data_IF_956564356077
#
_entry.id   IF_956564356077
#
_cell.length_a   1.000
_cell.length_b   1.000
_cell.length_c   1.000
_cell.angle_alpha   90.00
_cell.angle_beta   90.00
_cell.angle_gamma   90.00
#
_symmetry.space_group_name_H-M   'P 1'
#
loop_
_entity.id
_entity.type
_entity.pdbx_description
1 polymer ?
#
# COMPACT_ATOMS: atom_id res chain seq x y z
N UNK A 1 -6.47 25.23 -6.03
CA UNK A 1 -5.21 24.27 -5.92
C UNK A 1 -5.90 23.90 -4.17
N UNK A 2 -6.24 22.25 -4.43
CA UNK A 2 -6.50 21.32 -3.24
C UNK A 2 -5.17 21.65 -2.07
N UNK A 3 -5.66 21.66 -1.04
CA UNK A 3 -4.79 21.68 0.70
C UNK A 3 -4.55 20.09 0.59
N UNK A 4 -3.06 19.45 0.89
CA UNK A 4 -2.76 18.03 1.74
C UNK A 4 -3.46 18.31 3.12
N UNK A 5 -3.76 16.82 3.37
CA UNK A 5 -4.17 16.86 4.93
C UNK A 5 -3.47 15.91 5.69
N UNK A 6 -2.18 15.34 5.19
CA UNK A 6 -1.40 14.54 5.58
C UNK A 6 0.47 15.41 4.59
N UNK A 7 1.10 14.57 6.08
CA UNK A 7 2.31 15.07 5.46
C UNK A 7 3.05 14.23 4.16
N UNK A 8 2.35 13.09 4.13
CA UNK A 8 2.66 12.56 2.95
C UNK A 8 1.99 12.76 1.51
N UNK A 9 0.99 13.15 1.50
CA UNK A 9 0.14 14.10 0.35
C UNK A 9 0.75 15.94 0.48
N UNK A 10 1.55 16.27 2.04
CA UNK A 10 2.45 17.51 1.17
C UNK A 10 3.82 17.36 0.92
N UNK A 11 4.41 15.56 1.10
CA UNK A 11 5.35 15.12 0.01
C UNK A 11 5.49 15.15 -1.06
N UNK A 12 3.58 14.65 -1.75
CA UNK A 12 3.69 14.85 -2.89
C UNK A 12 3.50 16.21 -4.12
N UNK A 13 2.99 16.50 -2.85
CA UNK A 13 2.53 17.71 -3.59
C UNK A 13 4.03 18.77 -3.69
N UNK A 14 5.11 18.91 -2.98
CA UNK A 14 6.61 19.39 -2.47
C UNK A 14 7.04 18.86 -4.29
N UNK A 15 6.88 17.88 -4.54
CA UNK A 15 7.55 16.74 -5.40
C UNK A 15 6.94 17.76 -7.21
N UNK A 16 5.39 17.15 -7.03
CA UNK A 16 4.82 17.73 -7.87
C UNK A 16 5.56 18.97 -8.16
N UNK A 17 5.47 20.01 -7.82
CA UNK A 17 5.87 21.53 -7.52
C UNK A 17 7.45 21.70 -8.25
N UNK A 18 8.30 20.82 -7.41
CA UNK A 18 9.76 21.25 -7.87
C UNK A 18 9.92 20.48 -9.08
N UNK A 19 11.23 21.68 -9.76
CA UNK A 19 11.19 21.43 -11.00
C UNK A 19 12.46 20.92 -11.64
N UNK A 20 13.19 20.03 -10.55
CA UNK A 20 14.31 18.83 -10.99
C UNK A 20 13.73 17.43 -10.98
N UNK A 21 12.47 17.04 -10.65
CA UNK A 21 12.11 16.06 -10.67
C UNK A 21 11.05 15.90 -12.38
N UNK A 22 11.51 15.84 -13.46
CA UNK A 22 10.72 15.60 -14.50
C UNK A 22 10.19 14.36 -14.06
N UNK A 23 9.94 13.21 -13.60
CA UNK A 23 9.03 12.19 -13.28
C UNK A 23 8.72 11.76 -11.55
N UNK A 24 7.91 12.19 -11.64
CA UNK A 24 7.01 11.83 -9.99
C UNK A 24 5.93 10.49 -9.86
N UNK A 25 6.51 9.63 -9.57
CA UNK A 25 5.43 8.48 -9.02
C UNK A 25 5.21 8.75 -7.44
N UNK A 26 3.84 8.12 -7.77
CA UNK A 26 2.94 8.00 -6.28
C UNK A 26 2.37 7.20 -6.17
N UNK A 27 2.60 6.23 -5.62
CA UNK A 27 2.23 5.06 -4.75
C UNK A 27 1.53 4.56 -3.35
N UNK A 28 0.23 3.76 -3.44
CA UNK A 28 -0.11 3.80 -2.41
C UNK A 28 -1.66 3.62 -2.21
N UNK A 29 -2.54 2.91 -1.25
CA UNK A 29 -3.81 2.35 -1.35
C UNK A 29 -4.70 3.42 -2.03
N UNK A 30 -6.13 2.96 -2.25
CA UNK A 30 -6.83 3.60 -2.62
C UNK A 30 -7.56 4.85 -1.50
N UNK A 31 -8.04 5.91 -1.73
CA UNK A 31 -8.08 6.89 -1.19
C UNK A 31 -7.29 7.84 -0.14
N UNK A 32 -6.03 7.77 -1.03
CA UNK A 32 -4.42 8.47 -0.02
C UNK A 32 -4.88 10.15 -0.91
N UNK A 33 -5.61 9.70 -2.23
CA UNK A 33 -5.78 11.12 -2.89
C UNK A 33 -4.49 11.75 -3.99
N UNK A 34 -4.11 10.35 -4.33
CA UNK A 34 -2.67 10.09 -5.70
C UNK A 34 -3.66 11.00 -6.77
N UNK A 35 -4.58 10.39 -7.14
CA UNK A 35 -5.28 11.19 -8.12
C UNK A 35 -5.90 12.39 -8.14
N UNK A 36 -6.70 12.99 -7.00
CA UNK A 36 -7.09 13.87 -7.00
C UNK A 36 -6.09 15.27 -6.70
N UNK A 37 -4.69 14.66 -6.37
CA UNK A 37 -3.60 15.81 -6.26
C UNK A 37 -2.46 16.01 -7.70
N UNK A 38 -2.68 14.83 -8.30
CA UNK A 38 -2.35 15.04 -9.88
C UNK A 38 -2.93 15.79 -10.32
N UNK A 39 -4.33 15.23 -10.60
CA UNK A 39 -5.32 16.09 -11.72
C UNK A 39 -5.00 17.71 -10.87
N UNK A 40 -5.31 17.95 -9.34
CA UNK A 40 -5.54 19.06 -9.33
C UNK A 40 -4.14 20.38 -9.31
N UNK A 41 -3.11 19.37 -9.63
CA UNK A 41 -1.61 20.22 -9.98
C UNK A 41 -1.90 20.36 -10.97
N UNK A 42 -1.71 19.25 -12.45
CA UNK A 42 -2.32 19.67 -13.51
C UNK A 42 -2.87 20.12 -14.07
N UNK A 43 -3.97 20.81 -13.68
CA UNK A 43 -5.04 21.44 -14.34
C UNK A 43 -4.41 23.02 -13.85
N UNK A 44 -4.24 23.48 -12.69
CA UNK A 44 -3.31 24.59 -12.27
C UNK A 44 -2.27 24.97 -12.61
N UNK A 45 -0.88 23.62 -13.11
CA UNK A 45 -0.13 24.21 -14.54
C UNK A 45 -0.56 24.23 -15.87
N UNK A 46 -1.54 23.64 -16.26
CA UNK A 46 -1.70 24.64 -17.63
C UNK A 46 -2.64 25.88 -17.40
N UNK A 47 -3.31 26.04 -16.14
CA UNK A 47 -3.72 27.65 -16.47
C UNK A 47 -2.61 28.43 -15.58
N UNK A 48 -1.58 28.39 -15.45
CA UNK A 48 -0.71 29.43 -14.85
C UNK A 48 0.03 28.96 -16.20
N UNK A 49 -0.10 28.28 -17.08
CA UNK A 49 0.98 28.29 -18.82
C UNK A 49 2.11 27.79 -18.38
N UNK A 50 2.70 27.04 -17.03
CA UNK A 50 3.51 25.98 -16.66
C UNK A 50 4.12 24.77 -18.10
N UNK A 51 3.01 24.36 -18.71
CA UNK A 51 2.62 23.20 -19.81
C UNK A 51 1.24 23.88 -20.74
N UNK A 52 1.74 23.45 -22.08
CA UNK A 52 1.10 23.63 -23.06
C UNK A 52 -0.05 22.45 -22.86
N UNK A 53 -0.16 20.98 -22.65
CA UNK A 53 -0.94 20.57 -22.53
C UNK A 53 -0.96 19.69 -21.36
N UNK A 54 -2.05 19.11 -21.04
CA UNK A 54 -2.14 18.08 -19.73
C UNK A 54 -3.02 17.18 -20.56
N UNK A 55 -2.08 15.87 -20.62
CA UNK A 55 -2.38 13.97 -20.79
C UNK A 55 -3.16 13.31 -20.09
N UNK A 56 -3.84 12.82 -19.77
CA UNK A 56 -4.23 11.99 -18.94
C UNK A 56 -4.44 10.38 -19.79
N UNK A 57 -4.15 9.50 -19.09
CA UNK A 57 -3.68 7.65 -19.49
C UNK A 57 -4.57 7.02 -18.17
N UNK A 58 -5.64 6.72 -18.44
CA UNK A 58 -6.38 6.02 -17.84
C UNK A 58 -6.74 4.72 -18.10
N UNK A 59 -6.38 3.33 -17.92
CA UNK A 59 -6.43 2.22 -18.27
C UNK A 59 -8.18 2.25 -18.04
N UNK A 60 -8.91 1.36 -19.34
CA UNK A 60 -10.29 0.61 -18.33
C UNK A 60 -9.90 -0.85 -18.79
N UNK A 61 -10.35 -1.80 -18.05
CA UNK A 61 -10.18 -3.41 -17.97
C UNK A 61 -11.38 -3.89 -18.03
N UNK A 62 -11.40 -4.48 -18.70
CA UNK A 62 -12.56 -5.63 -19.04
C UNK A 62 -12.31 -6.89 -17.56
N UNK A 63 -13.41 -6.73 -16.71
CA UNK A 63 -13.38 -7.26 -15.47
C UNK A 63 -13.10 -9.22 -15.18
N UNK A 64 -13.50 -9.72 -16.78
CA UNK A 64 -13.85 -10.93 -17.23
C UNK A 64 -12.38 -11.07 -18.11
N UNK A 65 -12.25 -10.62 -18.46
CA UNK A 65 -10.70 -10.95 -19.81
C UNK A 65 -9.38 -10.30 -19.11
N UNK A 66 -9.46 -9.48 -18.15
CA UNK A 66 -8.29 -8.75 -17.57
C UNK A 66 -7.69 -8.11 -19.17
N UNK A 67 -8.34 -7.66 -19.85
CA UNK A 67 -7.56 -6.90 -21.13
C UNK A 67 -8.09 -5.55 -21.18
N UNK A 68 -6.74 -4.89 -21.62
CA UNK A 68 -7.23 -3.19 -21.63
C UNK A 68 -8.52 -2.74 -22.92
N UNK A 69 -9.24 -2.06 -22.44
CA UNK A 69 -10.78 -1.74 -23.52
C UNK A 69 -9.38 -0.30 -23.76
N UNK A 70 -9.31 -0.22 -25.27
CA UNK A 70 -9.14 1.01 -26.12
C UNK A 70 -9.87 1.73 -26.56
N UNK A 71 -9.44 3.17 -27.06
CA UNK A 71 -10.15 4.16 -27.39
C UNK A 71 -11.23 3.66 -28.76
N UNK A 72 -10.19 2.31 -29.75
CA UNK A 72 -11.05 2.10 -30.81
C UNK A 72 -12.10 1.29 -30.56
N UNK A 73 -12.14 0.19 -28.95
CA UNK A 73 -12.96 -0.43 -28.70
C UNK A 73 -14.07 0.12 -27.93
N UNK A 74 -14.15 1.51 -27.06
CA UNK A 74 -14.82 1.84 -26.84
C UNK A 74 -14.76 3.35 -27.31
N UNK A 75 -16.07 3.71 -28.21
CA UNK A 75 -16.60 4.94 -28.66
C UNK A 75 -16.81 6.10 -27.89
N UNK A 76 -17.10 5.59 -26.28
CA UNK A 76 -17.26 6.96 -25.23
C UNK A 76 -16.03 7.19 -24.48
N UNK A 77 -14.92 6.30 -24.86
CA UNK A 77 -13.67 6.33 -23.58
C UNK A 77 -13.45 7.60 -23.59
N UNK A 78 -13.19 8.82 -23.97
CA UNK A 78 -12.87 10.26 -23.36
C UNK A 78 -13.91 10.64 -22.78
N UNK A 79 -15.12 10.40 -22.66
CA UNK A 79 -16.44 10.64 -22.03
C UNK A 79 -16.53 10.44 -21.07
N UNK A 80 -16.10 9.07 -20.87
CA UNK A 80 -16.27 8.38 -19.41
C UNK A 80 -14.76 8.84 -18.96
N UNK A 81 -13.60 9.05 -18.71
CA UNK A 81 -12.43 9.39 -18.16
C UNK A 81 -12.63 11.05 -17.96
N UNK A 82 -13.55 11.56 -19.09
CA UNK A 82 -13.19 13.29 -18.25
C UNK A 82 -14.52 13.15 -17.25
N UNK A 83 -15.89 12.17 -17.26
CA UNK A 83 -16.90 12.39 -16.11
C UNK A 83 -15.89 11.84 -14.92
N UNK A 84 -14.99 10.84 -14.74
CA UNK A 84 -14.27 10.35 -14.10
C UNK A 84 -13.55 11.70 -13.05
N UNK A 85 -12.47 12.31 -14.10
CA UNK A 85 -11.82 13.52 -13.94
C UNK A 85 -12.57 14.86 -13.25
N UNK A 86 -13.95 15.18 -13.69
CA UNK A 86 -14.36 15.60 -12.97
C UNK A 86 -15.48 15.16 -11.29
N UNK A 87 -15.53 13.77 -11.70
CA UNK A 87 -16.44 13.40 -10.33
C UNK A 87 -15.01 13.30 -9.43
N UNK A 88 -14.19 13.57 -9.51
CA UNK A 88 -12.56 13.44 -8.56
C UNK A 88 -11.94 14.50 -8.41
N UNK A 89 -12.02 16.06 -9.01
CA UNK A 89 -11.72 17.29 -9.14
C UNK A 89 -12.37 18.36 -7.92
N UNK A 90 -14.24 17.57 -8.60
CA UNK A 90 -15.29 18.39 -7.51
C UNK A 90 -15.94 19.78 -8.54
N UNK A 91 -17.00 19.63 -8.42
CA UNK A 91 -18.07 20.78 -8.68
C UNK A 91 -17.80 21.90 -9.33
N UNK A 92 -16.55 22.35 -8.50
CA UNK A 92 -16.57 23.62 -8.74
C UNK A 92 -14.97 23.45 -9.85
N UNK A 93 -14.64 22.71 -10.23
CA UNK A 93 -13.48 22.99 -11.23
C UNK A 93 -14.45 22.02 -12.61
N UNK A 94 -15.60 21.84 -12.56
CA UNK A 94 -16.03 21.08 -14.07
C UNK A 94 -15.94 22.15 -15.70
N UNK A 95 -16.18 23.30 -15.06
CA UNK A 95 -16.50 24.49 -15.99
C UNK A 95 -15.03 24.74 -16.59
N UNK A 96 -14.14 24.39 -15.83
CA UNK A 96 -12.30 24.32 -16.09
C UNK A 96 -12.32 23.34 -16.75
N UNK A 97 -12.37 22.07 -16.62
CA UNK A 97 -12.08 21.17 -17.45
C UNK A 97 -12.69 20.63 -18.77
N UNK A 98 -13.66 21.15 -18.77
CA UNK A 98 -14.85 21.36 -19.77
C UNK A 98 -14.15 22.00 -20.87
N UNK A 99 -13.50 23.70 -20.64
CA UNK A 99 -13.00 24.83 -21.08
C UNK A 99 -11.18 24.15 -21.54
N UNK A 100 -10.51 23.59 -20.91
CA UNK A 100 -9.42 22.94 -21.19
C UNK A 100 -9.59 21.47 -22.20
N UNK A 101 -10.34 20.78 -22.30
CA UNK A 101 -11.17 19.95 -22.88
C UNK A 101 -11.56 20.33 -24.39
N UNK A 102 -12.53 21.39 -24.16
CA UNK A 102 -12.48 21.78 -25.65
C UNK A 102 -11.66 22.54 -26.61
N UNK A 103 -10.89 23.19 -25.69
CA UNK A 103 -9.74 23.99 -26.15
C UNK A 103 -8.11 23.20 -26.76
N UNK A 104 -8.63 21.58 -25.99
CA UNK A 104 -7.04 20.94 -26.41
C UNK A 104 -5.90 21.13 -25.46
N UNK A 105 -6.40 21.70 -25.24
CA UNK A 105 -5.04 21.91 -23.39
C UNK A 105 -5.30 20.72 -22.79
N UNK A 106 -6.38 20.10 -22.66
CA UNK A 106 -6.46 18.92 -21.96
C UNK A 106 -7.23 17.50 -22.95
N UNK A 107 -6.25 16.42 -22.77
CA UNK A 107 -6.39 15.48 -23.75
C UNK A 107 -6.35 14.12 -22.74
N UNK A 108 -7.30 13.14 -23.53
CA UNK A 108 -7.49 12.08 -22.81
C UNK A 108 -6.95 11.07 -23.82
N UNK A 109 -6.25 10.35 -23.53
CA UNK A 109 -5.75 9.33 -24.62
C UNK A 109 -5.54 7.79 -23.28
N UNK A 110 -5.64 6.74 -24.22
CA UNK A 110 -5.08 5.46 -23.91
C UNK A 110 -3.89 5.09 -23.79
N UNK A 111 -3.54 3.80 -23.29
CA UNK A 111 -1.61 3.61 -23.26
C UNK A 111 -0.99 3.65 -24.63
N UNK A 112 -1.67 2.90 -25.55
CA UNK A 112 -1.41 2.44 -27.01
C UNK A 112 -1.43 3.91 -27.97
N UNK A 113 -2.11 5.09 -27.93
CA UNK A 113 -2.03 6.09 -28.54
C UNK A 113 -0.64 6.87 -28.22
N UNK A 114 0.23 6.51 -27.09
CA UNK A 114 0.91 7.37 -27.08
C UNK A 114 2.38 7.00 -27.70
N UNK A 115 1.66 5.28 -28.47
CA UNK A 115 3.06 5.40 -29.13
C UNK A 115 3.53 5.95 -30.64
N UNK A 116 4.41 5.85 -30.54
CA UNK A 116 5.11 6.99 -32.10
C UNK A 116 5.01 8.00 -31.71
N UNK A 117 4.59 8.50 -30.55
CA UNK A 117 4.58 10.04 -29.96
C UNK A 117 5.96 10.90 -29.16
N UNK A 118 6.15 11.66 -29.23
CA UNK A 118 7.37 12.46 -28.16
C UNK A 118 6.31 13.72 -27.76
N UNK A 119 6.56 13.63 -26.18
CA UNK A 119 5.66 14.68 -25.33
C UNK A 119 6.52 15.93 -25.10
N UNK A 120 6.55 17.24 -25.54
CA UNK A 120 7.05 18.43 -25.80
C UNK A 120 6.64 19.25 -24.87
N UNK A 121 6.67 20.22 -23.69
CA UNK A 121 5.71 21.56 -23.56
C UNK A 121 3.93 20.85 -22.77
N UNK A 122 4.32 19.41 -22.41
CA UNK A 122 3.53 18.18 -21.51
C UNK A 122 3.50 18.17 -20.43
N UNK A 123 2.38 18.32 -19.47
CA UNK A 123 2.34 17.35 -18.42
C UNK A 123 1.74 16.10 -18.98
N UNK A 124 2.14 14.64 -18.55
CA UNK A 124 1.71 13.48 -18.75
C UNK A 124 0.98 13.29 -17.67
N UNK A 125 -0.22 12.50 -17.21
CA UNK A 125 -0.36 12.06 -15.92
C UNK A 125 -1.17 10.45 -16.34
N UNK A 126 -0.36 9.43 -15.64
CA UNK A 126 -1.10 8.16 -16.09
C UNK A 126 -1.69 7.59 -14.71
N UNK A 127 -2.75 7.38 -14.77
CA UNK A 127 -3.76 6.45 -13.35
C UNK A 127 -3.36 5.21 -13.62
N UNK A 128 -3.86 4.80 -12.24
CA UNK A 128 -3.74 3.30 -11.98
C UNK A 128 -2.56 2.26 -13.11
N UNK A 129 -1.78 2.59 -13.19
CA UNK A 129 -0.38 1.82 -13.34
C UNK A 129 -0.45 0.08 -13.50
N UNK A 130 -1.02 -0.27 -12.35
CA UNK A 130 -1.09 -1.65 -11.59
C UNK A 130 -2.17 -2.32 -12.88
N UNK A 131 -2.71 -1.56 -13.13
CA UNK A 131 -3.62 -2.17 -14.59
C UNK A 131 -3.13 -2.36 -15.94
N UNK A 132 -1.79 -1.77 -15.98
CA UNK A 132 -1.15 -1.80 -17.23
C UNK A 132 -0.01 -2.70 -17.17
N UNK A 133 0.55 -3.25 -18.99
CA UNK A 133 1.83 -4.00 -18.86
C UNK A 133 2.72 -3.13 -18.26
N UNK A 134 3.88 -3.85 -17.28
CA UNK A 134 4.95 -2.78 -17.26
C UNK A 134 5.58 -2.19 -18.48
N UNK A 135 5.45 -3.08 -19.86
CA UNK A 135 6.43 -2.45 -20.82
C UNK A 135 5.71 -1.59 -21.38
N UNK A 136 4.36 -1.40 -21.41
CA UNK A 136 3.78 -0.36 -22.02
C UNK A 136 4.22 1.31 -21.25
N UNK A 137 4.01 0.69 -19.77
CA UNK A 137 4.86 2.17 -19.21
C UNK A 137 6.10 2.46 -19.56
N UNK A 138 7.11 1.73 -19.62
CA UNK A 138 8.07 1.77 -19.40
C UNK A 138 8.14 2.74 -21.32
N UNK A 139 7.78 2.14 -22.03
CA UNK A 139 7.26 2.89 -23.82
C UNK A 139 6.79 4.45 -23.37
N UNK A 140 6.00 4.36 -22.03
CA UNK A 140 5.58 5.51 -22.02
C UNK A 140 6.75 6.98 -21.25
N UNK A 141 7.22 6.17 -20.63
CA UNK A 141 8.41 7.22 -19.88
C UNK A 141 9.57 7.90 -20.88
N UNK A 142 10.04 6.46 -21.58
CA UNK A 142 10.76 7.09 -22.98
C UNK A 142 10.57 7.98 -23.80
N UNK A 143 9.25 8.56 -23.78
CA UNK A 143 8.57 9.62 -24.43
C UNK A 143 8.82 11.02 -23.90
N UNK A 144 8.81 10.75 -22.97
CA UNK A 144 8.69 12.56 -22.33
C UNK A 144 9.72 13.16 -23.16
N UNK A 145 9.45 14.43 -23.69
CA UNK A 145 10.38 15.60 -24.29
C UNK A 145 10.54 16.29 -23.19
N UNK A 146 10.80 17.96 -23.91
CA UNK A 146 11.86 18.88 -23.39
C UNK A 146 10.25 20.08 -22.47
N UNK A 147 10.89 20.28 -21.74
CA UNK A 147 9.73 20.72 -21.01
C UNK A 147 8.53 20.11 -20.67
N UNK A 148 8.62 19.02 -20.09
CA UNK A 148 7.56 18.05 -19.81
C UNK A 148 7.76 17.19 -18.44
N UNK A 149 6.56 16.75 -17.61
CA UNK A 149 6.42 16.59 -16.27
C UNK A 149 5.72 15.14 -16.73
N UNK A 150 6.26 13.64 -16.22
CA UNK A 150 5.32 12.61 -16.02
C UNK A 150 5.25 12.39 -14.34
N UNK A 151 3.73 11.75 -14.59
CA UNK A 151 3.24 11.58 -13.08
C UNK A 151 2.56 10.31 -13.33
N UNK A 152 3.08 9.25 -12.38
CA UNK A 152 2.73 7.74 -12.42
C UNK A 152 1.79 7.38 -10.79
N UNK A 153 0.73 6.63 -11.41
CA UNK A 153 -0.32 6.55 -10.39
C UNK A 153 -0.28 5.04 -10.17
N UNK A 154 -0.12 4.78 -8.67
CA UNK A 154 -0.35 3.03 -8.58
C UNK A 154 -0.75 2.64 -7.12
N UNK A 155 -1.31 1.50 -6.74
CA UNK A 155 -1.93 1.03 -6.16
C UNK A 155 -1.10 -0.46 -5.94
N UNK A 156 0.01 -0.47 -4.75
CA UNK A 156 0.78 -1.76 -5.21
C UNK A 156 0.38 -2.57 -3.76
N UNK A 157 -0.48 -2.13 -3.07
CA UNK A 157 -0.36 -2.72 -1.62
C UNK A 157 -2.38 -4.04 -2.00
N UNK A 158 -2.92 -2.78 -2.77
CA UNK A 158 -4.14 -3.97 -3.07
C UNK A 158 -4.14 -5.04 -4.42
N UNK A 159 -3.44 -5.09 -5.15
CA UNK A 159 -2.62 -5.87 -5.73
C UNK A 159 -1.69 -7.04 -5.34
N UNK A 160 -0.40 -6.82 -4.00
CA UNK A 160 -0.15 -7.86 -3.36
C UNK A 160 -0.81 -8.47 -2.52
N UNK A 161 -2.20 -7.79 -1.82
CA UNK A 161 -3.28 -8.22 -0.91
C UNK A 161 -4.21 -9.60 -2.12
N UNK A 162 -3.71 -9.29 -3.21
CA UNK A 162 -4.80 -9.96 -4.09
C UNK A 162 -4.47 -11.89 -4.88
N UNK A 163 -3.36 -12.53 -3.96
CA UNK A 163 -3.01 -13.55 -4.49
C UNK A 163 -2.27 -14.05 -5.90
N UNK A 164 -1.85 -12.99 -6.33
CA UNK A 164 -0.76 -13.02 -7.84
C UNK A 164 0.66 -13.36 -7.71
N UNK A 165 0.89 -14.30 -8.03
CA UNK A 165 2.07 -15.05 -8.11
C UNK A 165 3.32 -14.03 -9.09
N UNK A 166 2.40 -13.15 -9.85
CA UNK A 166 3.09 -12.23 -10.74
C UNK A 166 3.77 -10.62 -10.21
N UNK A 167 4.91 -10.44 -10.12
CA UNK A 167 4.86 -9.17 -9.44
C UNK A 167 4.26 -8.06 -10.17
N UNK A 168 3.79 -7.17 -9.23
CA UNK A 168 3.03 -5.91 -9.50
C UNK A 168 3.46 -4.98 -10.31
N UNK A 169 2.29 -4.66 -11.62
CA UNK A 169 2.99 -3.63 -12.63
C UNK A 169 3.63 -2.31 -11.84
N UNK A 170 2.60 -2.16 -10.52
CA UNK A 170 3.19 -0.56 -9.75
C UNK A 170 4.22 -0.39 -9.21
N UNK A 171 4.28 -2.28 -8.47
CA UNK A 171 5.65 -2.32 -7.64
C UNK A 171 6.98 -2.50 -8.89
N UNK A 172 6.87 -3.02 -9.34
CA UNK A 172 7.86 -3.03 -11.00
C UNK A 172 7.98 -1.40 -11.36
N UNK A 173 6.88 -1.35 -11.44
CA UNK A 173 7.45 1.10 -12.36
C UNK A 173 8.31 1.95 -11.08
N UNK A 174 7.70 1.52 -9.48
CA UNK A 174 8.14 1.75 -8.36
C UNK A 174 9.98 1.69 -8.34
N UNK A 175 9.65 0.12 -8.28
CA UNK A 175 11.34 0.02 -8.04
C UNK A 175 12.26 0.55 -9.20
N UNK A 176 11.71 0.29 -10.13
CA UNK A 176 12.55 1.67 -11.61
C UNK A 176 12.89 2.68 -11.03
N UNK A 177 12.08 3.18 -10.83
CA UNK A 177 12.40 4.97 -10.17
C UNK A 177 12.87 5.77 -9.06
N UNK A 178 12.70 4.45 -8.61
CA UNK A 178 13.36 4.54 -7.02
C UNK A 178 15.11 4.17 -7.29
N UNK A 179 15.82 4.94 -7.40
CA UNK A 179 17.44 5.51 -8.10
C UNK A 179 17.45 6.44 -9.64
N UNK A 180 16.40 6.63 -9.95
CA UNK A 180 16.11 7.32 -11.07
C UNK A 180 16.88 8.78 -10.64
N UNK A 181 17.88 9.44 -11.70
CA UNK A 181 18.41 10.99 -10.77
C UNK A 181 17.19 12.35 -11.06
N UNK A 182 16.39 12.23 -12.07
CA UNK A 182 15.42 13.04 -12.39
C UNK A 182 13.83 12.90 -12.07
N UNK A 183 13.77 11.23 -11.41
CA UNK A 183 12.36 11.38 -10.27
C UNK A 183 12.45 11.07 -9.06
N UNK A 184 11.46 10.94 -8.51
CA UNK A 184 10.79 11.48 -6.95
C UNK A 184 10.18 10.06 -6.97
N UNK A 185 9.85 9.28 -6.09
CA UNK A 185 9.14 8.35 -5.67
C UNK A 185 8.35 9.05 -4.20
N UNK A 186 7.02 8.73 -4.26
CA UNK A 186 6.77 9.21 -3.02
C UNK A 186 5.08 8.28 -2.87
N UNK A 187 5.78 7.21 -1.36
CA UNK A 187 4.72 6.48 -0.74
C UNK A 187 3.89 6.90 -0.39
N UNK A 188 2.43 6.73 -0.80
CA UNK A 188 1.72 6.89 0.59
C UNK A 188 1.31 5.80 1.38
N UNK A 189 0.83 5.47 2.59
CA UNK A 189 0.73 4.92 3.32
C UNK A 189 -1.15 4.32 4.12
N UNK A 190 -1.37 3.65 4.51
CA UNK A 190 -3.01 3.71 5.09
C UNK A 190 -2.90 4.78 5.97
N UNK A 191 -2.45 5.35 7.14
CA UNK A 191 -2.10 6.98 7.73
C UNK A 191 -2.54 8.17 6.51
N UNK A 192 -2.36 8.13 5.20
CA UNK A 192 -2.59 9.05 3.97
C UNK A 192 -3.95 9.24 3.88
N UNK A 193 -4.82 7.36 3.97
CA UNK A 193 -5.93 7.29 3.74
C UNK A 193 -6.94 8.72 4.41
N UNK A 194 -7.77 9.71 4.00
CA UNK A 194 -8.47 10.31 4.66
C UNK A 194 -9.92 9.98 4.30
N UNK A 195 -10.62 8.98 3.21
CA UNK A 195 -11.97 9.01 3.43
C UNK A 195 -11.93 7.33 4.51
N UNK A 196 -13.20 7.77 5.41
CA UNK A 196 -13.41 6.58 6.14
C UNK A 196 -14.33 5.41 5.21
N UNK A 197 -14.88 5.13 4.20
CA UNK A 197 -15.11 4.39 3.62
C UNK A 197 -13.92 3.52 2.70
N UNK A 198 -12.64 4.19 2.42
CA UNK A 198 -11.50 3.98 2.55
C UNK A 198 -10.61 2.84 3.02
N UNK A 199 -10.66 3.27 3.93
CA UNK A 199 -10.01 3.00 5.61
C UNK A 199 -10.82 1.74 5.87
N UNK A 200 -12.27 1.53 5.47
CA UNK A 200 -13.29 0.54 6.30
C UNK A 200 -12.79 -0.80 5.16
N UNK A 201 -12.51 -0.23 3.73
CA UNK A 201 -12.53 -1.70 2.50
C UNK A 201 -11.47 -1.91 2.58
N UNK A 202 -10.32 -1.11 2.84
CA UNK A 202 -8.74 -1.95 3.05
C UNK A 202 -8.95 -2.92 3.97
N UNK A 203 -9.62 -2.49 5.53
CA UNK A 203 -9.58 -3.45 6.75
C UNK A 203 -10.46 -4.60 6.62
N UNK A 204 -11.81 -4.17 5.86
CA UNK A 204 -12.05 -5.71 5.74
C UNK A 204 -11.50 -6.43 4.22
N UNK A 205 -11.14 -5.89 3.07
CA UNK A 205 -9.73 -6.52 2.56
C UNK A 205 -9.10 -7.66 3.63
N UNK A 206 -8.17 -6.93 4.43
CA UNK A 206 -7.41 -7.84 4.92
C UNK A 206 -8.18 -9.13 5.71
N UNK A 207 -9.16 -8.53 6.28
CA UNK A 207 -9.99 -9.73 7.83
C UNK A 207 -10.22 -10.92 6.22
N UNK A 208 -11.35 -10.53 5.05
CA UNK A 208 -11.37 -11.40 3.86
C UNK A 208 -10.20 -12.58 3.88
N UNK A 209 -9.15 -11.65 3.60
CA UNK A 209 -7.98 -12.47 3.17
C UNK A 209 -7.27 -13.40 4.06
N UNK A 210 -7.59 -13.04 5.48
CA UNK A 210 -7.13 -13.68 6.52
C UNK A 210 -7.80 -14.82 6.82
N UNK A 211 -9.00 -14.53 6.92
CA UNK A 211 -10.13 -15.76 6.71
C UNK A 211 -9.97 -16.62 5.80
N UNK A 212 -9.95 -16.55 4.66
CA UNK A 212 -9.94 -17.33 3.21
C UNK A 212 -8.64 -18.29 3.43
N UNK A 213 -7.55 -17.91 4.42
CA UNK A 213 -6.25 -18.88 4.19
C UNK A 213 -6.80 -20.05 4.86
N UNK A 214 -6.21 -21.10 4.24
CA UNK A 214 -5.97 -22.66 4.89
C UNK A 214 -5.31 -22.53 5.71
N UNK A 215 -6.04 -23.22 7.16
CA UNK A 215 -5.27 -23.23 8.32
C UNK A 215 -4.69 -24.74 8.57
N UNK A 216 -2.85 -24.91 8.33
CA UNK A 216 -2.20 -25.90 9.03
C UNK A 216 -3.52 -26.88 9.98
N UNK A 217 -2.59 -28.22 9.81
CA UNK A 217 -2.97 -28.77 11.02
C UNK A 217 -3.01 -28.90 11.94
N UNK A 218 -1.64 -27.96 12.51
CA UNK A 218 -1.26 -27.43 13.73
C UNK A 218 -2.16 -26.22 14.25
N UNK A 219 -2.52 -25.19 13.53
CA UNK A 219 -2.66 -24.26 13.36
C UNK A 219 -5.17 -24.48 13.65
N UNK A 220 -5.76 -25.51 12.96
CA UNK A 220 -6.73 -25.96 13.14
C UNK A 220 -6.61 -26.20 14.74
N UNK A 221 -5.75 -27.51 15.60
CA UNK A 221 -5.76 -27.59 16.40
C UNK A 221 -5.52 -26.87 17.69
N UNK A 222 -5.00 -26.03 17.50
CA UNK A 222 -5.12 -24.40 18.18
C UNK A 222 -6.26 -24.04 18.56
N UNK A 223 -6.86 -23.89 16.90
CA UNK A 223 -7.88 -23.34 16.90
C UNK A 223 -9.16 -23.81 17.64
N UNK A 224 -9.00 -24.82 17.63
CA UNK A 224 -9.99 -26.00 17.97
C UNK A 224 -9.99 -25.84 19.53
N UNK A 225 -8.97 -25.65 20.35
CA UNK A 225 -8.50 -25.27 21.67
C UNK A 225 -8.86 -24.45 22.12
N UNK A 226 -8.55 -22.77 21.37
CA UNK A 226 -9.05 -21.42 21.37
C UNK A 226 -10.67 -21.40 21.39
N UNK A 227 -11.19 -21.93 20.84
CA UNK A 227 -12.82 -22.22 20.54
C UNK A 227 -13.10 -22.58 22.14
N UNK A 228 -12.40 -23.64 22.65
CA UNK A 228 -12.95 -24.45 24.02
C UNK A 228 -13.14 -23.36 25.18
N UNK A 229 -12.17 -22.19 25.14
CA UNK A 229 -12.12 -21.63 26.17
C UNK A 229 -12.52 -20.21 25.61
N UNK A 230 -12.64 -19.95 24.62
CA UNK A 230 -12.79 -18.58 24.46
C UNK A 230 -14.29 -18.52 22.93
N UNK A 231 -15.40 -19.84 23.18
CA UNK A 231 -16.06 -19.34 22.50
C UNK A 231 -17.43 -18.36 21.82
N UNK A 232 -17.26 -17.13 22.28
CA UNK A 232 -17.47 -16.28 21.98
C UNK A 232 -16.39 -15.13 21.45
N UNK A 233 -15.48 -15.25 20.99
CA UNK A 233 -14.26 -14.50 20.38
C UNK A 233 -14.52 -15.00 18.68
N UNK A 234 -14.49 -14.09 18.32
CA UNK A 234 -14.84 -14.25 16.76
C UNK A 234 -13.02 -14.41 16.50
N UNK A 235 -12.66 -15.29 16.47
CA UNK A 235 -11.38 -15.97 15.52
C UNK A 235 -11.57 -15.74 14.24
N UNK A 236 -10.06 -14.71 13.41
CA UNK A 236 -10.11 -14.44 12.23
C UNK A 236 -9.19 -15.48 11.53
N UNK A 237 -7.94 -15.38 12.27
CA UNK A 237 -6.92 -16.56 11.68
C UNK A 237 -6.04 -16.98 13.22
N UNK A 238 -5.23 -18.19 12.68
CA UNK A 238 -4.29 -18.36 13.51
C UNK A 238 -2.97 -18.63 12.88
N UNK A 239 -1.74 -18.02 13.16
CA UNK A 239 -0.52 -18.26 12.30
C UNK A 239 0.28 -18.70 13.12
N UNK A 240 0.64 -19.94 12.91
CA UNK A 240 1.77 -20.87 13.98
C UNK A 240 3.16 -20.23 13.10
N UNK A 241 4.26 -19.96 14.45
CA UNK A 241 5.15 -19.59 14.11
C UNK A 241 6.17 -20.48 14.47
N UNK A 242 6.06 -21.22 14.94
CA UNK A 242 7.20 -22.46 15.48
C UNK A 242 8.26 -22.75 14.86
N UNK A 243 7.91 -23.07 13.71
CA UNK A 243 8.97 -23.36 12.57
C UNK A 243 9.81 -22.42 12.38
N UNK A 244 9.40 -21.13 12.00
CA UNK A 244 9.98 -20.07 11.60
C UNK A 244 11.34 -19.75 13.38
N UNK A 245 10.53 -19.72 14.32
CA UNK A 245 11.61 -19.86 15.45
C UNK A 245 12.38 -20.68 15.95
N UNK A 246 12.03 -21.83 15.36
CA UNK A 246 13.19 -23.25 15.35
C UNK A 246 14.27 -22.39 13.91
N UNK A 247 13.98 -22.30 13.01
CA UNK A 247 15.01 -22.24 11.71
C UNK A 247 15.71 -20.90 12.29
N UNK A 248 14.89 -20.16 13.06
CA UNK A 248 16.40 -18.90 13.48
C UNK A 248 16.71 -19.06 14.57
N UNK A 249 16.72 -20.29 15.02
CA UNK A 249 17.41 -20.64 16.76
C UNK A 249 16.92 -19.98 17.81
N UNK A 250 16.20 -19.29 17.93
CA UNK A 250 14.58 -18.66 18.87
C UNK A 250 14.28 -19.36 19.55
N UNK A 251 14.17 -20.42 19.54
CA UNK A 251 13.57 -21.19 20.65
C UNK A 251 13.24 -21.08 22.36
N UNK A 252 14.78 -20.75 22.54
CA UNK A 252 14.75 -20.24 24.39
C UNK A 252 14.31 -19.04 24.35
N UNK A 253 13.57 -18.46 23.66
CA UNK A 253 13.01 -17.41 23.91
C UNK A 253 11.52 -17.30 23.85
N UNK A 254 11.10 -17.72 25.63
CA UNK A 254 10.08 -17.68 26.16
C UNK A 254 9.12 -16.52 26.03
N UNK A 255 9.45 -15.56 25.76
CA UNK A 255 8.74 -13.97 25.27
C UNK A 255 8.02 -14.19 24.35
N UNK A 256 8.48 -14.56 23.29
CA UNK A 256 8.27 -14.93 21.78
C UNK A 256 7.06 -15.99 21.54
N UNK A 257 5.97 -15.64 20.77
CA UNK A 257 4.70 -16.38 20.47
C UNK A 257 5.41 -17.71 19.91
N UNK A 258 4.90 -18.89 20.21
CA UNK A 258 4.93 -19.85 19.12
C UNK A 258 3.73 -20.03 17.75
N UNK A 259 2.42 -19.38 18.62
CA UNK A 259 1.44 -18.76 17.77
C UNK A 259 0.83 -17.33 18.06
N UNK A 260 0.42 -16.44 16.68
CA UNK A 260 -0.56 -15.45 17.33
C UNK A 260 -1.99 -15.82 16.76
N UNK A 261 -2.77 -15.54 17.37
CA UNK A 261 -4.36 -15.68 17.05
C UNK A 261 -4.97 -14.37 16.78
N UNK A 262 -5.38 -13.96 15.71
CA UNK A 262 -5.90 -13.13 15.26
C UNK A 262 -7.15 -13.04 15.44
N UNK A 263 -7.81 -11.79 16.22
CA UNK A 263 -9.50 -11.64 16.60
C UNK A 263 -10.42 -10.35 15.54
N UNK A 264 -10.84 -10.42 15.02
CA UNK A 264 -12.03 -9.11 14.69
C UNK A 264 -11.64 -8.16 15.45
N UNK A 265 -11.83 -7.05 15.05
CA UNK A 265 -11.88 -5.60 15.89
C UNK A 265 -12.83 -5.84 17.07
N UNK A 266 -12.31 -5.54 18.30
CA UNK A 266 -13.68 -5.67 19.15
C UNK A 266 -13.59 -6.92 19.75
N UNK A 267 -12.84 -7.87 19.69
CA UNK A 267 -13.38 -9.17 20.74
C UNK A 267 -11.84 -9.44 21.33
N UNK A 268 -10.71 -8.78 21.08
CA UNK A 268 -9.65 -8.93 22.01
C UNK A 268 -9.93 -9.50 23.61
N UNK A 269 -10.50 -8.64 24.40
CA UNK A 269 -11.15 -8.97 25.70
C UNK A 269 -11.81 -10.44 25.77
N UNK A 270 -12.60 -10.59 24.06
CA UNK A 270 -13.18 -12.20 24.31
C UNK A 270 -12.18 -13.58 24.74
N UNK A 271 -11.09 -12.94 23.77
CA UNK A 271 -10.11 -14.15 23.95
C UNK A 271 -9.43 -14.06 24.74
N UNK A 272 -8.61 -13.06 25.20
CA UNK A 272 -7.96 -13.00 26.69
C UNK A 272 -8.24 -12.88 27.85
N UNK A 273 -9.62 -12.83 27.62
CA UNK A 273 -10.19 -12.69 29.32
C UNK A 273 -9.87 -11.59 30.80
N UNK A 274 -10.63 -11.86 31.69
CA UNK A 274 -9.97 -10.96 33.30
C UNK A 274 -8.74 -11.70 33.32
N UNK A 275 -7.56 -10.49 33.06
CA UNK A 275 -6.22 -10.62 33.66
C UNK A 275 -5.62 -11.77 32.57
N UNK A 276 -5.98 -12.01 31.35
CA UNK A 276 -5.42 -13.28 30.53
C UNK A 276 -6.24 -14.68 31.06
N UNK A 277 -6.94 -14.88 32.04
CA UNK A 277 -7.34 -16.43 32.17
C UNK A 277 -7.31 -17.23 31.25
N UNK A 278 -8.84 -16.36 29.89
CA UNK A 278 -8.53 -17.64 29.27
C UNK A 278 -7.42 -18.09 28.34
N UNK A 279 -6.92 -16.78 27.31
CA UNK A 279 -5.59 -17.23 26.36
C UNK A 279 -4.69 -18.23 27.19
N UNK A 280 -4.45 -17.87 28.68
CA UNK A 280 -3.76 -18.80 29.74
C UNK A 280 -3.80 -19.89 29.84
N UNK A 281 -4.85 -20.48 29.61
CA UNK A 281 -6.13 -21.58 29.65
C UNK A 281 -5.59 -22.21 28.61
N UNK A 282 -6.21 -21.24 26.88
CA UNK A 282 -5.17 -21.87 25.89
C UNK A 282 -3.75 -22.40 25.73
N UNK A 283 -3.47 -21.45 26.08
CA UNK A 283 -1.74 -21.83 26.15
C UNK A 283 -1.26 -23.07 26.87
N UNK A 284 -2.02 -23.28 28.66
CA UNK A 284 -1.54 -24.79 28.75
C UNK A 284 -1.96 -26.00 28.39
N UNK A 285 -3.47 -25.90 27.55
CA UNK A 285 -3.74 -26.84 27.11
C UNK A 285 -3.16 -27.42 25.63
N UNK A 286 -3.18 -25.78 25.04
CA UNK A 286 -2.15 -26.55 23.43
C UNK A 286 -0.30 -26.65 23.90
N UNK A 287 -0.21 -26.15 24.88
CA UNK A 287 1.37 -26.31 24.76
C UNK A 287 2.15 -25.29 24.66
N UNK A 288 1.89 -24.04 24.08
CA UNK A 288 2.31 -23.24 22.98
C UNK A 288 2.10 -21.80 23.49
N UNK A 289 3.24 -21.34 23.43
CA UNK A 289 2.91 -19.35 23.69
C UNK A 289 2.26 -19.02 22.63
N UNK A 290 1.15 -18.15 23.00
CA UNK A 290 -0.07 -17.79 22.17
C UNK A 290 0.09 -16.13 22.40
N UNK A 291 0.01 -15.44 21.91
CA UNK A 291 -0.13 -13.98 21.27
C UNK A 291 -1.34 -13.59 20.87
N UNK A 292 -2.42 -13.04 21.91
CA UNK A 292 -3.48 -11.94 20.86
C UNK A 292 -3.17 -10.74 19.73
N UNK A 293 -3.75 -10.17 19.03
CA UNK A 293 -3.48 -9.97 17.75
C UNK A 293 -4.88 -9.03 17.72
N UNK A 294 -5.37 -8.07 18.01
CA UNK A 294 -6.65 -7.47 17.36
C UNK A 294 -6.88 -7.26 15.94
N UNK A 295 -7.35 -7.63 14.63
CA UNK A 295 -7.47 -6.78 13.59
C UNK A 295 -7.51 -5.12 13.06
N UNK A 296 -6.27 -4.20 13.27
CA UNK A 296 -6.24 -3.35 12.81
C UNK A 296 -5.68 -3.21 11.87
N UNK A 297 -5.30 -1.59 11.28
CA UNK A 297 -4.68 -0.64 10.67
C UNK A 297 -3.31 -0.28 11.36
N UNK A 298 -3.16 -0.42 12.26
CA UNK A 298 -2.13 0.09 13.15
C UNK A 298 -1.01 -1.49 13.81
N UNK A 299 0.14 -1.17 12.32
CA UNK A 299 0.81 -1.79 12.32
C UNK A 299 1.75 -2.04 13.25
N UNK A 300 1.84 -1.22 14.21
CA UNK A 300 2.81 -1.12 15.25
C UNK A 300 1.86 -2.64 16.29
N UNK A 301 0.79 -2.40 16.44
CA UNK A 301 0.16 -3.64 17.13
C UNK A 301 0.28 -5.32 16.60
N UNK A 302 0.74 -5.48 15.36
CA UNK A 302 1.24 -6.44 14.97
C UNK A 302 2.47 -6.63 15.32
N UNK A 303 3.47 -6.04 14.99
CA UNK A 303 4.94 -5.71 15.70
C UNK A 303 4.66 -6.17 17.16
N UNK A 304 3.98 -5.56 17.65
CA UNK A 304 3.99 -5.68 19.47
C UNK A 304 3.51 -7.07 19.87
N UNK A 305 2.81 -8.09 18.82
CA UNK A 305 2.56 -9.20 18.88
C UNK A 305 3.27 -10.15 18.96
N UNK A 306 4.30 -9.65 17.73
CA UNK A 306 4.86 -10.91 17.12
C UNK A 306 7.03 -10.51 17.63
N UNK A 307 6.64 -9.32 17.90
CA UNK A 307 8.45 -9.62 18.65
C UNK A 307 8.82 -9.80 20.23
N UNK A 308 9.82 -10.31 19.97
CA UNK A 308 10.29 -10.56 21.69
C UNK A 308 10.19 -9.92 23.13
N UNK A 309 10.43 -8.64 22.36
CA UNK A 309 10.23 -7.43 23.08
C UNK A 309 9.42 -6.41 23.01
N UNK A 310 7.84 -6.68 23.67
CA UNK A 310 7.03 -5.87 23.37
C UNK A 310 7.36 -4.12 23.51
N UNK A 311 8.07 -3.88 24.34
CA UNK A 311 8.43 -2.45 24.66
C UNK A 311 9.30 -1.86 23.56
N UNK A 312 9.86 -2.73 22.78
CA UNK A 312 10.53 -1.97 21.70
C UNK A 312 9.45 -1.26 20.68
N UNK A 313 8.35 -1.33 20.65
CA UNK A 313 7.32 -0.43 19.95
C UNK A 313 6.94 0.93 20.28
N UNK A 314 7.36 1.57 21.24
CA UNK A 314 7.77 2.79 21.59
C UNK A 314 8.75 3.27 21.26
N UNK A 315 9.92 2.98 20.80
CA UNK A 315 10.94 3.30 19.57
C UNK A 315 10.45 3.41 18.18
N UNK A 316 8.85 2.84 17.77
CA UNK A 316 8.91 2.69 16.55
C UNK A 316 7.76 4.22 16.04
N UNK A 317 8.63 5.14 15.05
CA UNK A 317 8.07 6.17 14.92
C UNK A 317 6.81 6.33 14.20
N UNK A 318 6.95 5.55 12.87
CA UNK A 318 6.19 4.88 12.04
C UNK A 318 6.19 3.20 11.19
N UNK A 319 5.33 2.86 11.38
CA UNK A 319 4.50 1.49 10.70
C UNK A 319 3.51 1.55 9.73
N UNK A 320 4.17 1.65 8.55
CA UNK A 320 3.10 1.46 7.40
C UNK A 320 3.32 1.04 6.70
N UNK A 321 2.63 0.80 4.98
CA UNK A 321 2.88 0.09 3.78
C UNK A 321 3.87 1.82 3.40
N UNK A 322 4.75 1.23 2.56
CA UNK A 322 5.88 1.33 1.41
C UNK A 322 5.58 0.81 -0.01
N UNK A 323 5.58 0.75 -0.57
CA UNK A 323 4.82 -0.11 -2.16
C UNK A 323 4.51 -1.63 -1.46
N UNK A 324 5.43 -2.57 -1.77
CA UNK A 324 4.45 -3.94 -0.88
C UNK A 324 5.27 -4.64 0.36
N UNK A 325 5.76 -3.21 0.83
CA UNK A 325 6.73 -3.93 2.24
C UNK A 325 6.00 -2.77 3.39
N UNK A 326 5.89 -3.69 4.42
CA UNK A 326 5.54 -2.92 5.82
C UNK A 326 7.08 -2.18 6.08
N UNK A 327 6.80 -0.75 6.25
CA UNK A 327 7.89 -0.24 6.24
C UNK A 327 7.93 0.21 7.98
N UNK A 328 9.07 -0.10 8.64
CA UNK A 328 9.36 0.60 9.93
C UNK A 328 10.09 1.36 10.45
N UNK A 329 9.80 2.55 10.69
CA UNK A 329 10.81 3.68 10.76
C UNK A 329 11.32 3.85 12.76
N UNK A 330 12.12 3.78 12.86
CA UNK A 330 12.34 3.18 14.11
C UNK A 330 13.75 4.80 14.37
N UNK A 331 13.49 5.16 15.34
CA UNK A 331 14.39 6.35 16.25
C UNK A 331 15.39 6.58 16.89
N UNK A 332 15.43 4.79 17.32
CA UNK A 332 16.44 4.81 18.94
C UNK A 332 16.59 3.38 19.05
N UNK A 333 17.60 2.96 19.81
CA UNK A 333 17.48 1.12 19.78
C UNK A 333 17.10 0.62 18.96
N UNK A 334 17.61 0.34 17.85
CA UNK A 334 17.56 -0.55 16.24
C UNK A 334 18.04 -1.84 17.10
N UNK A 335 19.39 -1.74 18.04
CA UNK A 335 20.06 -3.11 18.36
C UNK A 335 19.02 -3.90 18.73
N UNK A 336 17.92 -3.29 20.00
CA UNK A 336 17.19 -4.14 20.47
C UNK A 336 15.98 -5.07 19.85
N UNK A 337 15.53 -3.68 18.68
CA UNK A 337 14.54 -4.38 17.18
C UNK A 337 15.31 -5.12 16.55
N UNK A 338 16.10 -5.22 16.11
CA UNK A 338 17.02 -5.94 15.19
C UNK A 338 17.44 -7.52 15.89
N UNK A 339 17.86 -7.14 17.29
CA UNK A 339 18.51 -8.61 17.79
C UNK A 339 19.57 -9.08 17.43
N UNK A 340 19.87 -10.36 18.24
CA UNK A 340 21.56 -10.64 17.47
C UNK A 340 21.71 -10.86 16.50
N UNK A 341 22.77 -10.44 15.18
CA UNK A 341 22.39 -10.52 14.12
C UNK A 341 21.67 -10.49 13.54
N UNK A 342 20.96 -9.81 13.59
CA UNK A 342 19.14 -9.25 13.26
C UNK A 342 17.98 -10.60 13.08
N UNK A 343 18.03 -11.07 13.67
CA UNK A 343 17.50 -12.46 14.05
C UNK A 343 16.06 -11.95 14.47
N UNK A 344 15.73 -10.96 15.06
CA UNK A 344 14.20 -10.61 15.77
C UNK A 344 13.82 -9.36 14.45
N UNK A 345 14.28 -9.11 13.52
CA UNK A 345 13.61 -8.65 12.18
C UNK A 345 13.49 -10.01 11.32
N UNK A 346 14.44 -10.84 11.02
CA UNK A 346 14.13 -11.85 10.49
C UNK A 346 13.37 -12.56 10.55
N UNK A 347 12.55 -12.93 12.04
CA UNK A 347 11.64 -13.72 12.59
C UNK A 347 10.20 -12.71 12.35
N UNK A 348 10.40 -11.09 12.23
CA UNK A 348 9.43 -10.63 12.50
C UNK A 348 8.92 -10.30 10.79
N UNK A 349 9.81 -10.20 9.60
CA UNK A 349 9.72 -10.38 8.33
C UNK A 349 9.03 -11.56 8.24
N UNK A 350 9.41 -13.11 8.32
CA UNK A 350 8.68 -14.52 8.08
C UNK A 350 7.41 -14.46 8.93
N UNK A 351 6.80 -13.62 10.23
CA UNK A 351 5.66 -14.17 10.87
C UNK A 351 4.82 -12.66 10.01
N UNK A 352 5.22 -11.56 9.27
CA UNK A 352 4.38 -10.96 8.26
C UNK A 352 4.37 -11.38 7.49
N UNK A 353 4.92 -12.16 6.41
CA UNK A 353 4.75 -12.30 5.18
C UNK A 353 3.47 -13.89 5.72
N UNK A 354 4.01 -14.37 6.57
CA UNK A 354 3.13 -15.59 6.97
C UNK A 354 1.45 -15.02 6.98
N UNK A 355 1.55 -14.03 7.58
CA UNK A 355 0.23 -13.34 7.91
C UNK A 355 -0.47 -12.13 6.73
N UNK A 356 0.14 -11.84 6.61
CA UNK A 356 -0.05 -10.70 5.53
C UNK A 356 0.51 -10.34 3.83
N UNK A 357 1.27 -11.37 3.76
CA UNK A 357 1.91 -11.66 2.53
C UNK A 357 3.24 -10.44 1.89
N UNK A 358 3.19 -10.06 2.86
CA UNK A 358 4.35 -8.31 2.62
C UNK A 358 5.65 -8.42 3.38
N UNK A 359 6.37 -8.34 2.71
CA UNK A 359 7.87 -8.21 3.68
C UNK A 359 7.83 -6.79 5.00
N UNK A 360 9.11 -7.07 5.63
CA UNK A 360 9.47 -6.25 6.54
C UNK A 360 10.56 -5.33 6.10
N UNK A 361 10.49 -3.71 5.91
CA UNK A 361 11.84 -3.30 5.98
C UNK A 361 12.07 -2.53 7.16
N UNK A 362 12.99 -1.90 8.02
CA UNK A 362 13.44 -1.42 8.76
C UNK A 362 14.30 -0.32 8.38
N UNK A 363 13.70 1.10 8.94
CA UNK A 363 14.05 2.39 8.14
C UNK A 363 14.59 3.25 9.40
N UNK A 364 16.32 3.36 9.43
CA UNK A 364 16.95 4.34 10.38
C UNK A 364 16.73 5.74 9.73
N UNK A 365 17.22 6.43 10.77
CA UNK A 365 17.76 7.90 10.54
C UNK A 365 18.69 8.12 9.60
N UNK A 366 19.86 7.05 9.33
CA UNK A 366 20.88 6.92 8.49
C UNK A 366 20.38 6.60 7.13
N UNK A 367 19.63 5.84 6.93
CA UNK A 367 19.09 5.23 5.71
C UNK A 367 17.95 6.10 5.01
N UNK A 368 17.34 7.02 5.54
CA UNK A 368 16.01 7.77 4.74
C UNK A 368 16.71 8.50 3.72
N UNK A 369 18.13 8.46 3.06
CA UNK A 369 18.51 9.11 1.96
C UNK A 369 19.14 8.50 0.97
N UNK A 370 19.06 7.45 1.04
CA UNK A 370 19.49 6.23 0.37
C UNK A 370 18.89 4.94 -0.88
#
# INVERSE_FOLDING_TARGET
MIKPLTSGQQELLNALNDDKYQIVGVFGPTGTGKTLLALSYGIEAIKQGKFKKFVIVKPIVDVVTKKEITVTELTNYAEVILSYVKDVIGEEYYSTVDELYKTGKLEILDSRFLRGRTFDDSLIFIDEVQELQPESIIELIIRIGRNSKLIVAGDPIFQSLQMQTVKDPSELIREVLLNEEDAKVVDLGVKDIIRTGAKRGLRLLIEYRLRSRSLSEDESKILNIVKQHSPDADIVTIVDLSNEKKKLGLENLTTLPDSVIVVKEGNLGRLVGKGGERINASEKDSGKKLRALELSLDFKEYIKAMHPLPWVVKYIEDADFKGNELAVKIRKETGAFMGQKGSYVRFLDEAIRKLLGVGIRVITEENENS
#
